data_IF_696923322682
#
_entry.id   IF_696923322682
#
_cell.length_a   1.000
_cell.length_b   1.000
_cell.length_c   1.000
_cell.angle_alpha   90.00
_cell.angle_beta   90.00
_cell.angle_gamma   90.00
#
_symmetry.space_group_name_H-M   'P 1'
#
loop_
_entity.id
_entity.type
_entity.pdbx_description
1 polymer ?
#
# COMPACT_ATOMS: atom_id res chain seq x y z
N UNK A 1 7.29 11.70 -46.23
CA UNK A 1 8.00 10.92 -45.44
C UNK A 1 8.48 12.13 -43.61
N UNK A 2 8.57 13.31 -44.05
CA UNK A 2 8.59 13.76 -42.56
C UNK A 2 7.69 13.78 -42.00
N UNK A 3 6.44 13.83 -41.83
CA UNK A 3 5.07 13.24 -41.53
C UNK A 3 5.33 12.05 -40.69
N UNK A 4 5.76 11.29 -41.43
CA UNK A 4 5.99 10.13 -40.29
C UNK A 4 6.67 9.74 -39.46
N UNK A 5 7.86 10.20 -39.57
CA UNK A 5 9.43 10.86 -38.40
C UNK A 5 8.33 11.25 -37.35
N UNK A 6 8.04 12.76 -37.53
CA UNK A 6 7.09 13.53 -36.59
C UNK A 6 6.18 12.39 -35.67
N UNK A 7 5.17 11.78 -36.51
CA UNK A 7 4.58 10.75 -35.88
C UNK A 7 5.14 9.64 -34.86
N UNK A 8 6.38 9.07 -35.27
CA UNK A 8 7.34 8.46 -34.21
C UNK A 8 7.41 9.32 -33.35
N UNK A 9 8.33 9.84 -33.42
CA UNK A 9 8.75 10.78 -32.44
C UNK A 9 7.87 11.26 -30.89
N UNK A 10 6.58 11.51 -31.94
CA UNK A 10 5.22 12.25 -30.53
C UNK A 10 5.00 10.58 -29.93
N UNK A 11 4.53 9.73 -30.44
CA UNK A 11 4.48 8.33 -30.12
C UNK A 11 5.65 7.90 -28.97
N UNK A 12 7.02 8.07 -29.11
CA UNK A 12 8.14 7.59 -28.42
C UNK A 12 7.83 8.99 -27.04
N UNK A 13 8.12 9.63 -27.45
CA UNK A 13 7.48 11.30 -26.73
C UNK A 13 6.41 10.58 -25.37
N UNK A 14 5.22 10.48 -25.55
CA UNK A 14 3.86 9.81 -25.44
C UNK A 14 4.32 8.68 -24.13
N UNK A 15 4.69 7.61 -24.78
CA UNK A 15 5.53 6.54 -24.20
C UNK A 15 6.37 6.83 -23.19
N UNK A 16 7.56 7.63 -23.36
CA UNK A 16 8.44 7.62 -22.33
C UNK A 16 7.80 8.56 -21.20
N UNK A 17 6.44 9.36 -21.51
CA UNK A 17 6.19 10.09 -20.34
C UNK A 17 4.90 9.25 -19.88
N UNK A 18 4.94 8.39 -20.31
CA UNK A 18 3.54 7.42 -19.71
C UNK A 18 4.63 6.63 -18.70
N UNK A 19 5.95 6.22 -18.76
CA UNK A 19 6.82 5.32 -18.64
C UNK A 19 7.27 6.16 -17.00
N UNK A 20 7.67 7.08 -17.54
CA UNK A 20 8.08 8.07 -16.39
C UNK A 20 6.88 8.48 -15.35
N UNK A 21 5.46 8.33 -15.89
CA UNK A 21 4.82 9.06 -14.71
C UNK A 21 4.12 7.54 -13.95
N UNK A 22 4.15 6.46 -14.49
CA UNK A 22 4.48 5.16 -14.11
C UNK A 22 5.48 4.84 -12.71
N UNK A 23 6.69 5.04 -13.48
CA UNK A 23 7.40 4.72 -12.18
C UNK A 23 7.91 5.72 -11.04
N UNK A 24 7.15 7.28 -10.99
CA UNK A 24 6.78 8.26 -9.68
C UNK A 24 5.71 7.90 -9.33
N UNK A 25 4.51 7.16 -9.63
CA UNK A 25 3.39 6.84 -9.19
C UNK A 25 4.15 5.29 -8.19
N UNK A 26 4.62 4.52 -8.86
CA UNK A 26 5.23 3.47 -8.12
C UNK A 26 6.21 3.72 -6.65
N UNK A 27 7.18 4.89 -6.76
CA UNK A 27 7.64 5.05 -6.17
C UNK A 27 7.58 5.41 -5.01
N UNK A 28 6.24 6.67 -5.21
CA UNK A 28 5.64 7.41 -4.09
C UNK A 28 4.79 6.53 -3.61
N UNK A 29 4.08 5.40 -4.11
CA UNK A 29 3.40 4.86 -3.46
C UNK A 29 3.97 3.62 -2.24
N UNK A 30 5.61 3.12 -2.70
CA UNK A 30 6.22 2.51 -2.31
C UNK A 30 6.80 3.43 -0.71
N UNK A 31 7.05 4.59 -1.04
CA UNK A 31 7.61 5.36 -0.12
C UNK A 31 6.40 5.79 0.94
N UNK A 32 5.22 6.14 0.80
CA UNK A 32 4.24 6.13 1.55
C UNK A 32 4.06 5.06 2.34
N UNK A 33 3.91 4.20 1.86
CA UNK A 33 3.79 2.78 2.45
C UNK A 33 4.80 2.54 3.63
N UNK A 34 6.22 2.92 3.07
CA UNK A 34 7.44 2.53 4.11
C UNK A 34 7.01 3.77 5.04
N UNK A 35 7.00 4.89 5.32
CA UNK A 35 6.55 5.92 6.32
C UNK A 35 5.93 6.04 6.68
N UNK A 36 4.51 5.13 6.84
CA UNK A 36 3.17 4.80 7.72
C UNK A 36 4.05 3.58 8.76
N UNK A 37 4.65 2.89 7.93
CA UNK A 37 5.03 1.55 8.99
C UNK A 37 6.45 2.64 9.60
N UNK A 38 7.04 3.20 9.13
CA UNK A 38 7.81 3.88 10.46
C UNK A 38 7.96 4.44 11.20
N UNK A 39 6.57 5.16 10.75
CA UNK A 39 5.54 6.37 11.73
C UNK A 39 4.80 5.73 12.97
N UNK A 40 4.42 4.54 12.45
CA UNK A 40 3.71 3.27 13.40
C UNK A 40 4.85 2.91 14.64
N UNK A 41 5.96 2.61 13.83
CA UNK A 41 6.60 1.98 14.56
C UNK A 41 7.06 3.02 15.46
N UNK A 42 7.56 3.80 15.31
CA UNK A 42 8.31 5.13 16.11
C UNK A 42 7.22 5.44 17.70
N UNK A 43 5.94 5.13 16.79
CA UNK A 43 4.96 6.19 17.83
C UNK A 43 4.57 4.66 18.81
N UNK A 44 4.75 3.57 18.42
CA UNK A 44 4.32 2.33 19.63
C UNK A 44 5.78 1.52 20.45
N UNK A 45 6.74 1.91 19.17
CA UNK A 45 7.95 1.23 20.05
C UNK A 45 7.79 -0.70 19.63
N UNK A 46 6.72 -0.35 19.10
CA UNK A 46 6.39 -2.27 18.10
C UNK A 46 6.98 -2.24 16.65
N UNK A 47 6.65 -3.15 16.66
CA UNK A 47 7.41 -4.11 14.92
C UNK A 47 6.42 -4.64 14.02
N UNK A 48 5.82 -4.11 12.82
CA UNK A 48 4.69 -4.42 12.44
C UNK A 48 5.23 -5.63 11.49
N UNK A 49 6.31 -6.47 11.68
CA UNK A 49 6.56 -7.31 10.97
C UNK A 49 6.02 -8.70 11.57
N UNK A 50 5.71 -8.39 12.80
CA UNK A 50 5.39 -9.03 13.96
C UNK A 50 3.94 -9.42 14.58
N UNK A 51 2.70 -7.75 13.32
CA UNK A 51 1.61 -7.90 13.72
C UNK A 51 1.23 -8.73 13.84
N UNK A 52 0.92 -9.60 12.39
CA UNK A 52 -0.05 -10.16 11.76
C UNK A 52 0.15 -11.54 12.89
N UNK A 53 1.74 -12.59 12.99
CA UNK A 53 1.54 -13.47 14.21
C UNK A 53 0.83 -13.40 15.34
N UNK A 54 1.16 -12.12 16.21
CA UNK A 54 0.45 -11.59 17.43
C UNK A 54 -0.68 -11.99 17.27
N UNK A 55 -1.48 -11.23 16.16
CA UNK A 55 -3.02 -10.99 16.68
C UNK A 55 -3.26 -12.28 16.22
N UNK A 56 -2.85 -13.10 15.56
CA UNK A 56 -3.77 -14.43 15.28
C UNK A 56 -3.30 -15.38 16.36
N UNK A 57 -2.43 -15.12 17.18
CA UNK A 57 -1.82 -16.28 18.43
C UNK A 57 -2.75 -15.58 19.65
N UNK A 58 -3.11 -14.22 19.74
CA UNK A 58 -3.69 -13.83 20.52
C UNK A 58 -5.55 -14.14 20.28
N UNK A 59 -5.61 -14.33 19.39
CA UNK A 59 -7.34 -14.72 18.60
C UNK A 59 -7.75 -13.40 18.31
N UNK A 60 -7.11 -12.31 17.89
CA UNK A 60 -7.93 -11.11 18.32
C UNK A 60 -8.47 -10.96 16.81
N UNK A 61 -8.45 -12.01 15.64
CA UNK A 61 -9.94 -12.47 14.54
C UNK A 61 -10.64 -12.95 14.66
N UNK A 62 -10.77 -13.66 16.30
CA UNK A 62 -12.50 -13.86 16.16
C UNK A 62 -13.76 -13.04 17.06
N UNK A 63 -12.60 -12.30 17.73
CA UNK A 63 -14.01 -11.10 18.02
C UNK A 63 -14.06 -10.03 17.08
N UNK A 64 -12.70 -9.35 16.70
CA UNK A 64 -12.70 -8.41 15.47
C UNK A 64 -13.01 -8.66 14.11
N UNK A 65 -13.24 -7.73 13.49
CA UNK A 65 -13.29 -6.92 12.18
C UNK A 65 -11.24 -6.22 12.11
N UNK A 66 -11.02 -6.77 11.34
CA UNK A 66 -9.17 -5.94 10.82
C UNK A 66 -9.07 -6.22 9.35
N UNK A 67 -9.16 -4.77 8.53
CA UNK A 67 -8.79 -4.89 7.58
C UNK A 67 -7.39 -5.23 7.13
N UNK A 68 -6.90 -6.40 6.32
CA UNK A 68 -5.78 -6.37 5.79
C UNK A 68 -5.39 -7.66 6.71
N UNK A 69 -6.01 -8.55 7.50
CA UNK A 69 -5.66 -9.68 8.28
C UNK A 69 -6.63 -10.74 7.83
N UNK A 70 -6.13 -12.08 6.94
CA UNK A 70 -7.03 -13.04 6.67
C UNK A 70 -7.81 -13.41 7.66
N UNK A 71 -9.18 -13.38 7.67
CA UNK A 71 -10.55 -14.39 8.49
C UNK A 71 -10.74 -13.48 9.77
N UNK A 72 -10.09 -12.00 9.82
CA UNK A 72 -10.72 -11.41 11.18
C UNK A 72 -12.44 -10.64 10.11
N UNK A 73 -13.30 -10.91 10.65
CA UNK A 73 -14.91 -11.00 10.44
C UNK A 73 -15.19 -10.81 11.95
N UNK A 74 -14.94 -10.89 13.09
CA UNK A 74 -15.46 -10.88 14.06
C UNK A 74 -16.28 -9.68 14.75
N UNK A 75 -17.26 -9.42 15.05
CA UNK A 75 -18.34 -8.25 15.11
C UNK A 75 -18.45 -8.38 16.68
N UNK A 76 -18.16 -9.32 17.69
CA UNK A 76 -18.25 -9.16 18.95
C UNK A 76 -17.54 -7.89 19.48
N UNK A 77 -16.45 -7.42 19.03
CA UNK A 77 -15.60 -6.38 19.10
C UNK A 77 -15.59 -5.18 18.34
N UNK A 78 -15.36 -3.84 18.80
CA UNK A 78 -15.36 -2.79 17.95
C UNK A 78 -14.34 -3.32 16.59
N UNK A 79 -14.53 -2.98 15.60
CA UNK A 79 -13.53 -2.80 14.01
C UNK A 79 -11.86 -2.49 14.89
N UNK A 80 -10.98 -2.86 14.10
CA UNK A 80 -9.31 -2.55 15.09
C UNK A 80 -8.76 -1.73 13.23
N UNK A 81 -9.44 -1.22 12.66
CA UNK A 81 -8.87 -0.52 11.58
C UNK A 81 -9.28 0.52 11.76
N UNK A 82 -8.70 1.92 11.01
CA UNK A 82 -8.57 3.31 10.86
C UNK A 82 -10.05 4.07 10.73
N UNK A 83 -10.91 3.47 10.64
CA UNK A 83 -12.69 3.75 9.89
C UNK A 83 -13.26 4.34 11.08
N UNK A 84 -12.63 4.67 12.06
CA UNK A 84 -14.12 4.93 13.62
C UNK A 84 -14.71 6.25 12.65
#
# INVERSE_FOLDING_TARGET
>A
MRTSVSKLLAAVIAALVLLVAAVAGMTWWSDRAARVRHEAEAATGGDTARALPIMTANGCSGCHTITGVPGAQGQVGPRLDASL
#
